data_IF_276079127010
#
_entry.id   IF_276079127010
#
_cell.length_a   1.000
_cell.length_b   1.000
_cell.length_c   1.000
_cell.angle_alpha   90.00
_cell.angle_beta   90.00
_cell.angle_gamma   90.00
#
_symmetry.space_group_name_H-M   'P 1'
#
loop_
_entity.id
_entity.type
_entity.pdbx_description
1 polymer ?
#
# COMPACT_ATOMS: atom_id res chain seq x y z
N UNK A 1 -32.91 -41.21 34.05
CA UNK A 1 -31.99 -40.10 33.71
C UNK A 1 -32.27 -39.54 31.94
N UNK A 2 -33.17 -38.64 31.87
CA UNK A 2 -32.83 -38.22 30.43
C UNK A 2 -31.75 -37.85 29.81
N UNK A 3 -30.90 -38.03 29.18
CA UNK A 3 -29.35 -38.16 28.28
C UNK A 3 -30.15 -36.38 27.95
N UNK A 4 -29.53 -35.48 28.54
CA UNK A 4 -29.23 -33.80 27.69
C UNK A 4 -28.14 -34.14 26.42
N UNK A 5 -28.89 -33.72 25.18
CA UNK A 5 -28.20 -33.58 23.63
C UNK A 5 -27.71 -32.04 23.52
N UNK A 6 -26.31 -32.23 23.13
CA UNK A 6 -25.39 -31.24 23.59
C UNK A 6 -25.66 -30.45 22.14
N UNK A 7 -25.92 -29.09 21.96
CA UNK A 7 -26.58 -28.33 20.94
C UNK A 7 -25.61 -28.43 20.14
N UNK A 8 -25.70 -28.56 18.71
CA UNK A 8 -24.84 -28.58 17.74
C UNK A 8 -24.33 -26.96 17.20
N UNK A 9 -23.01 -27.32 17.19
CA UNK A 9 -22.23 -26.00 17.26
C UNK A 9 -23.24 -25.36 15.65
N UNK A 10 -23.10 -24.04 15.35
CA UNK A 10 -23.60 -23.74 14.09
C UNK A 10 -22.80 -23.36 13.30
N UNK A 11 -22.83 -24.13 11.97
CA UNK A 11 -22.29 -23.91 11.01
C UNK A 11 -22.29 -22.39 10.40
N UNK A 12 -20.96 -21.63 10.20
CA UNK A 12 -21.00 -20.29 9.93
C UNK A 12 -20.68 -20.06 8.51
N UNK A 13 -22.59 -19.38 8.07
CA UNK A 13 -22.65 -19.58 7.18
C UNK A 13 -21.91 -18.68 5.97
N UNK A 14 -21.70 -17.68 6.14
CA UNK A 14 -20.35 -16.55 5.72
C UNK A 14 -18.94 -16.50 5.91
N UNK A 15 -17.72 -16.88 5.56
CA UNK A 15 -16.53 -17.29 6.10
C UNK A 15 -16.29 -15.28 5.67
N UNK A 16 -16.05 -14.23 6.71
CA UNK A 16 -15.65 -13.23 6.32
C UNK A 16 -14.02 -13.49 6.37
N UNK A 17 -12.72 -13.75 5.26
CA UNK A 17 -11.66 -13.26 5.28
C UNK A 17 -11.16 -12.39 6.49
N UNK A 18 -10.27 -12.30 7.20
CA UNK A 18 -9.79 -11.15 7.81
C UNK A 18 -8.99 -10.98 6.48
N UNK A 19 -8.93 -8.96 6.58
CA UNK A 19 -7.62 -8.33 5.80
C UNK A 19 -6.55 -8.92 5.60
N UNK A 20 -5.69 -9.31 6.70
CA UNK A 20 -4.78 -9.69 6.90
C UNK A 20 -4.66 -11.62 6.89
N UNK A 21 -3.67 -11.89 5.57
CA UNK A 21 -3.66 -12.90 5.42
C UNK A 21 -2.67 -13.51 4.95
N UNK A 22 -2.08 -14.97 5.65
CA UNK A 22 -0.57 -15.46 5.44
C UNK A 22 0.03 -15.43 4.58
N UNK A 23 1.27 -15.70 4.01
CA UNK A 23 1.58 -16.18 2.62
C UNK A 23 1.42 -17.28 1.96
N UNK A 24 0.79 -18.29 2.60
CA UNK A 24 0.33 -19.36 1.92
C UNK A 24 -1.16 -18.97 1.10
N UNK A 25 -1.67 -18.22 2.10
CA UNK A 25 -3.35 -17.41 1.60
C UNK A 25 -2.91 -16.75 0.29
N UNK A 26 -1.92 -16.01 0.13
CA UNK A 26 -1.70 -15.34 -0.86
C UNK A 26 -1.19 -16.00 -1.91
N UNK A 27 -0.04 -17.10 -1.93
CA UNK A 27 -0.04 -17.83 -2.87
C UNK A 27 -0.85 -18.57 -3.74
N UNK A 28 -1.85 -19.12 -2.54
CA UNK A 28 -3.09 -20.03 -3.27
C UNK A 28 -3.62 -18.75 -3.95
N UNK A 29 -4.10 -17.54 -3.79
CA UNK A 29 -4.79 -16.40 -4.38
C UNK A 29 -4.20 -15.96 -5.79
N UNK A 30 -2.82 -16.38 -5.82
CA UNK A 30 -2.26 -16.11 -7.11
C UNK A 30 -1.71 -17.04 -7.88
N UNK A 31 -2.66 -18.51 -7.37
CA UNK A 31 -2.58 -19.59 -7.94
C UNK A 31 -1.27 -20.62 -7.98
N UNK A 32 -0.50 -20.58 -6.88
CA UNK A 32 1.02 -20.91 -7.25
C UNK A 32 1.09 -21.74 -5.77
N UNK A 33 1.88 -22.60 -5.72
CA UNK A 33 2.05 -22.88 -4.34
C UNK A 33 2.75 -22.25 -3.14
N UNK A 34 3.25 -22.25 -1.72
CA UNK A 34 3.65 -21.08 -1.31
C UNK A 34 5.29 -21.67 -1.54
N UNK A 35 5.58 -22.63 -1.79
CA UNK A 35 7.45 -22.52 -2.18
C UNK A 35 7.30 -21.42 -3.66
N UNK A 36 6.85 -22.23 -4.52
CA UNK A 36 6.77 -20.99 -5.67
C UNK A 36 6.81 -19.81 -5.37
N UNK A 37 6.31 -19.46 -4.79
CA UNK A 37 5.25 -17.82 -4.26
C UNK A 37 6.76 -17.25 -3.54
N UNK A 38 7.34 -18.23 -2.67
CA UNK A 38 8.31 -17.37 -2.10
C UNK A 38 9.64 -17.52 -3.36
N UNK A 39 9.73 -18.12 -4.41
CA UNK A 39 10.88 -18.48 -5.29
C UNK A 39 10.76 -17.41 -6.18
N UNK A 40 9.41 -16.95 -6.00
CA UNK A 40 9.03 -15.62 -7.28
C UNK A 40 8.77 -14.18 -6.48
N UNK A 41 8.77 -13.91 -5.18
CA UNK A 41 8.86 -13.46 -4.29
C UNK A 41 9.93 -11.96 -4.91
N UNK A 42 10.73 -12.64 -4.60
CA UNK A 42 11.81 -11.27 -5.39
C UNK A 42 11.60 -10.86 -6.40
N UNK A 43 10.97 -11.45 -7.16
CA UNK A 43 10.93 -11.01 -8.64
C UNK A 43 9.46 -10.21 -8.57
N UNK A 44 8.20 -10.68 -7.79
CA UNK A 44 7.09 -9.77 -7.32
C UNK A 44 7.55 -8.37 -6.76
N UNK A 45 8.29 -8.54 -5.58
CA UNK A 45 8.75 -7.46 -4.79
C UNK A 45 9.60 -6.42 -5.90
N UNK A 46 10.49 -6.67 -6.88
CA UNK A 46 10.84 -5.93 -8.35
C UNK A 46 10.11 -5.11 -8.60
N UNK A 47 8.30 -5.78 -8.63
CA UNK A 47 7.69 -5.11 -9.92
C UNK A 47 6.30 -4.40 -8.49
N UNK A 48 6.97 -4.18 -7.70
CA UNK A 48 6.13 -3.06 -6.70
C UNK A 48 5.11 -4.14 -6.03
N UNK A 49 5.00 -5.46 -5.95
CA UNK A 49 4.38 -6.35 -5.16
C UNK A 49 4.11 -6.10 -3.22
N UNK A 50 3.30 -5.91 -2.40
CA UNK A 50 2.98 -5.21 -1.27
C UNK A 50 4.12 -6.06 -0.59
N UNK A 51 4.87 -5.59 0.59
CA UNK A 51 5.46 -6.41 1.49
C UNK A 51 4.54 -7.08 2.63
N UNK A 52 5.01 -7.96 3.09
CA UNK A 52 4.20 -8.32 4.48
C UNK A 52 4.57 -7.52 5.69
N UNK A 53 3.55 -7.05 6.34
CA UNK A 53 3.79 -6.58 7.65
C UNK A 53 4.77 -6.74 8.50
N UNK A 54 5.86 -5.97 8.90
CA UNK A 54 6.89 -6.64 9.55
C UNK A 54 7.04 -7.04 10.88
N UNK A 55 5.83 -6.89 11.96
CA UNK A 55 5.20 -7.63 12.91
C UNK A 55 4.93 -8.65 13.13
N UNK A 56 3.86 -9.02 11.97
CA UNK A 56 3.01 -10.29 11.85
C UNK A 56 3.46 -11.11 10.92
N UNK A 57 3.60 -10.41 9.93
CA UNK A 57 4.63 -11.47 8.54
C UNK A 57 3.23 -11.82 8.01
N UNK A 58 2.05 -10.77 8.03
CA UNK A 58 0.73 -10.92 7.04
C UNK A 58 0.69 -10.04 6.31
N UNK A 59 0.06 -10.21 4.73
CA UNK A 59 -0.27 -9.64 4.12
C UNK A 59 -1.80 -9.11 4.19
N UNK A 60 -1.86 -7.77 3.65
CA UNK A 60 -3.04 -7.14 3.07
C UNK A 60 -3.73 -7.81 1.94
N UNK A 61 -4.47 -8.23 2.34
CA UNK A 61 -5.04 -9.07 0.94
C UNK A 61 -6.17 -7.74 -0.23
N UNK A 62 -6.13 -6.82 0.51
CA UNK A 62 -6.81 -5.68 -0.31
C UNK A 62 -5.87 -5.03 -0.89
N UNK A 63 -4.43 -4.97 -0.33
CA UNK A 63 -2.73 -4.56 -1.14
C UNK A 63 -2.44 -5.01 -2.62
N UNK A 64 -3.15 -6.14 -2.06
CA UNK A 64 -2.37 -7.90 -3.23
C UNK A 64 -3.45 -7.66 -4.02
N UNK A 65 -4.73 -7.57 -4.07
CA UNK A 65 -5.96 -7.13 -5.24
C UNK A 65 -5.69 -5.83 -5.96
N UNK A 66 -5.48 -5.10 -5.29
CA UNK A 66 -5.11 -3.50 -5.67
C UNK A 66 -4.01 -4.04 -6.68
N UNK A 67 -2.74 -4.29 -6.45
CA UNK A 67 -1.65 -4.66 -7.36
C UNK A 67 -1.80 -5.59 -8.15
N UNK A 68 -3.00 -6.47 -8.33
CA UNK A 68 -3.24 -7.09 -9.43
C UNK A 68 -4.48 -6.44 -10.82
N UNK A 69 -4.78 -5.78 -9.97
CA UNK A 69 -6.11 -5.08 -11.02
C UNK A 69 -4.69 -3.83 -11.34
N UNK A 70 -3.96 -3.29 -10.84
CA UNK A 70 -3.18 -2.28 -11.58
C UNK A 70 -2.36 -2.63 -12.61
N UNK A 71 -2.30 -4.37 -13.14
CA UNK A 71 -1.59 -4.59 -13.85
C UNK A 71 -2.18 -4.73 -14.91
N UNK A 72 -3.83 -4.49 -14.79
CA UNK A 72 -4.58 -4.47 -16.17
C UNK A 72 -5.62 -2.99 -15.81
N UNK A 73 -4.59 -2.10 -16.12
CA UNK A 73 -5.02 -0.60 -15.37
C UNK A 73 -6.51 -0.36 -16.98
N UNK A 74 -6.05 -1.22 -17.96
CA UNK A 74 -7.33 -0.69 -18.99
C UNK A 74 -8.80 -1.13 -18.31
N UNK A 75 -9.38 -1.88 -16.99
CA UNK A 75 -10.15 -2.33 -16.53
C UNK A 75 -10.39 -1.76 -15.47
N UNK A 76 -9.59 -1.55 -14.33
CA UNK A 76 -9.33 -0.60 -13.49
C UNK A 76 -8.62 0.77 -13.70
N UNK A 77 -9.34 1.79 -14.28
CA UNK A 77 -8.56 3.31 -14.86
C UNK A 77 -8.58 3.97 -13.27
N UNK A 78 -9.61 3.59 -12.55
CA UNK A 78 -9.41 4.11 -11.23
C UNK A 78 -8.02 4.44 -10.23
N UNK A 79 -7.41 2.79 -10.33
CA UNK A 79 -6.27 2.35 -9.31
C UNK A 79 -5.22 2.68 -10.30
N UNK A 80 -5.33 3.34 -11.66
CA UNK A 80 -4.15 3.78 -12.67
C UNK A 80 -3.97 4.98 -12.47
N UNK A 81 -5.35 5.79 -11.93
CA UNK A 81 -5.31 7.18 -11.69
C UNK A 81 -4.49 7.86 -10.60
N UNK A 82 -3.06 7.99 -10.85
CA UNK A 82 -1.95 8.84 -9.84
C UNK A 82 -2.55 10.17 -9.78
N UNK A 83 -3.69 10.20 -8.23
CA UNK A 83 -3.57 12.13 -8.50
C UNK A 83 -3.16 12.92 -9.03
N UNK A 84 -3.33 13.78 -10.04
CA UNK A 84 -1.93 14.77 -10.43
C UNK A 84 -1.36 15.37 -9.30
N UNK A 85 0.26 15.62 -9.81
CA UNK A 85 0.64 16.18 -8.32
C UNK A 85 0.27 17.20 -8.12
N UNK A 86 -0.10 17.73 -6.81
CA UNK A 86 -0.57 19.11 -6.11
C UNK A 86 0.76 20.32 -6.99
N UNK A 87 0.22 21.07 -7.05
CA UNK A 87 1.16 22.08 -7.95
C UNK A 87 1.92 22.14 -7.43
N UNK A 88 3.44 22.18 -7.18
CA UNK A 88 4.54 22.60 -5.74
C UNK A 88 3.88 24.34 -5.82
N UNK A 89 4.30 24.21 -4.57
CA UNK A 89 4.19 25.78 -4.15
C UNK A 89 5.99 26.12 -4.70
N UNK A 90 5.30 27.59 -5.26
CA UNK A 90 6.03 28.32 -6.18
C UNK A 90 7.44 28.46 -5.69
N UNK A 91 8.72 27.79 -6.44
CA UNK A 91 9.98 27.94 -5.96
C UNK A 91 10.53 29.05 -5.58
N UNK A 92 10.26 29.89 -4.57
CA UNK A 92 11.08 31.45 -4.52
C UNK A 92 12.53 31.36 -5.30
N UNK A 93 12.71 31.81 -6.49
CA UNK A 93 13.62 32.09 -6.67
C UNK A 93 15.01 32.52 -6.14
N UNK A 94 16.16 31.64 -6.03
CA UNK A 94 17.63 32.27 -5.30
C UNK A 94 17.72 33.87 -5.32
N UNK A 95 17.37 34.36 -7.00
CA UNK A 95 17.40 35.67 -7.13
C UNK A 95 16.47 36.55 -6.20
N UNK A 96 15.32 36.15 -5.82
CA UNK A 96 14.56 36.99 -5.33
C UNK A 96 14.93 37.35 -3.52
N UNK A 97 15.92 36.01 -3.50
CA UNK A 97 16.06 36.17 -1.78
C UNK A 97 17.58 36.79 -1.70
N UNK A 98 18.41 37.06 -3.06
CA UNK A 98 19.90 37.65 -2.60
C UNK A 98 19.36 39.19 -2.98
N UNK A 99 18.16 39.37 -3.87
CA UNK A 99 17.92 40.75 -3.76
C UNK A 99 17.25 41.75 -2.62
N UNK A 100 16.43 40.96 -1.62
CA UNK A 100 15.93 41.37 -0.34
C UNK A 100 17.20 41.04 0.59
N UNK A 101 18.07 40.36 0.45
CA UNK A 101 19.13 40.49 1.42
C UNK A 101 20.28 41.87 1.24
N UNK A 102 20.33 41.91 -0.20
CA UNK A 102 21.10 42.97 -0.41
C UNK A 102 20.05 44.46 -0.04
N UNK A 103 19.39 44.71 0.13
CA UNK A 103 18.50 45.76 0.41
C UNK A 103 18.45 45.87 1.68
N UNK A 104 18.34 44.90 2.39
CA UNK A 104 18.34 45.13 4.09
C UNK A 104 19.65 45.76 4.43
N UNK A 105 20.76 45.26 4.16
CA UNK A 105 22.27 45.60 3.99
C UNK A 105 22.94 47.00 3.27
N UNK A 106 22.06 47.60 2.45
CA UNK A 106 22.04 48.73 1.82
C UNK A 106 21.28 49.75 3.11
N UNK A 107 20.06 49.36 3.57
CA UNK A 107 19.32 50.13 4.75
C UNK A 107 20.40 50.37 6.11
N UNK A 108 21.60 49.64 6.26
CA UNK A 108 21.62 49.13 7.38
C UNK A 108 23.04 50.58 7.79
N UNK A 109 23.38 51.26 6.74
CA UNK A 109 24.66 51.73 6.52
C UNK A 109 24.19 53.06 6.67
N UNK A 110 23.43 53.81 7.53
CA UNK A 110 23.09 55.25 7.90
C UNK A 110 22.87 55.39 9.38
N UNK A 111 24.29 54.91 9.98
CA UNK A 111 23.84 55.39 11.25
C UNK A 111 25.77 56.06 11.85
#
# INVERSE_FOLDING_TARGET
>A
MPRSIPPRPTDIRFKVDPGDIPPEKVARRMHLSEAQFRDCLPRLLARGFPMPDPDTGMYDLEAVDRWRHRRHASLFPELAATLPPEPAPPAKSLGAKFREEQEARRGGRAA
#
